data_IF_505051027322
#
_entry.id   IF_505051027322
#
_cell.length_a   1.000
_cell.length_b   1.000
_cell.length_c   1.000
_cell.angle_alpha   90.00
_cell.angle_beta   90.00
_cell.angle_gamma   90.00
#
_symmetry.space_group_name_H-M   'P 1'
#
loop_
_entity.id
_entity.type
_entity.pdbx_description
1 polymer ?
#
# COMPACT_ATOMS: atom_id res chain seq x y z
N UNK A 1 -6.09 -9.14 4.28
CA UNK A 1 -6.25 -8.10 5.36
C UNK A 1 -6.08 -7.14 5.30
N UNK A 2 -5.17 -6.37 4.38
CA UNK A 2 -4.75 -4.73 3.98
C UNK A 2 -6.13 -4.31 3.80
N UNK A 3 -6.27 -4.51 2.20
CA UNK A 3 -8.15 -3.96 1.79
C UNK A 3 -9.14 -3.99 3.01
N UNK A 4 -9.07 -4.69 3.52
CA UNK A 4 -10.01 -4.74 4.21
C UNK A 4 -10.01 -3.73 5.48
N UNK A 5 -9.00 -3.56 6.17
CA UNK A 5 -8.37 -2.39 6.83
C UNK A 5 -8.89 -0.93 6.42
N UNK A 6 -8.24 -1.44 5.27
CA UNK A 6 -8.24 0.22 4.49
C UNK A 6 -9.92 0.47 4.58
N UNK A 7 -10.76 -0.19 4.36
CA UNK A 7 -12.22 -0.60 3.72
C UNK A 7 -13.32 -0.01 5.05
N UNK A 8 -12.62 -0.27 6.12
CA UNK A 8 -13.15 -0.37 7.50
C UNK A 8 -13.32 1.10 7.85
N UNK A 9 -11.73 1.52 7.75
CA UNK A 9 -12.00 2.85 7.71
C UNK A 9 -11.98 4.06 6.58
N UNK A 10 -12.65 4.02 5.23
CA UNK A 10 -13.55 4.47 4.42
C UNK A 10 -12.27 4.43 3.36
N UNK A 11 -11.30 4.60 3.31
CA UNK A 11 -10.22 4.74 2.13
C UNK A 11 -9.97 3.94 1.28
N UNK A 12 -10.08 4.84 -0.30
CA UNK A 12 -9.90 3.74 -1.43
C UNK A 12 -8.76 3.00 -1.56
N UNK A 13 -8.55 1.76 -2.39
CA UNK A 13 -7.35 1.44 -2.32
C UNK A 13 -7.18 0.98 -3.71
N UNK A 14 -6.38 0.81 -3.86
CA UNK A 14 -6.03 0.09 -5.30
C UNK A 14 -5.00 -0.40 -5.53
N UNK A 15 -4.61 -1.71 -5.93
CA UNK A 15 -3.48 -2.51 -5.94
C UNK A 15 -2.50 -2.85 -7.40
N UNK A 16 -1.71 -2.74 -7.07
CA UNK A 16 -0.59 -3.04 -8.16
C UNK A 16 0.17 -4.27 -8.20
N UNK A 17 0.48 -4.90 -9.21
CA UNK A 17 1.30 -6.01 -9.66
C UNK A 17 2.56 -5.42 -10.09
N UNK A 18 3.71 -5.46 -9.72
CA UNK A 18 4.85 -5.26 -10.11
C UNK A 18 5.59 -6.15 -10.42
N UNK A 19 6.57 -6.73 -11.33
CA UNK A 19 7.65 -7.87 -11.33
C UNK A 19 8.99 -7.25 -11.79
N UNK A 20 9.67 -7.20 -10.92
CA UNK A 20 10.87 -6.99 -10.73
C UNK A 20 11.53 -7.52 -11.61
N UNK A 21 13.17 -6.71 -12.28
CA UNK A 21 14.37 -7.19 -12.99
C UNK A 21 14.70 -8.74 -12.70
N UNK A 22 14.81 -9.25 -11.78
CA UNK A 22 15.35 -10.77 -11.37
C UNK A 22 13.60 -11.18 -11.31
N UNK A 23 12.70 -11.12 -11.42
CA UNK A 23 11.64 -12.13 -11.58
C UNK A 23 9.99 -11.94 -10.28
N UNK A 24 10.66 -11.47 -9.33
CA UNK A 24 9.87 -11.16 -8.27
C UNK A 24 9.22 -10.35 -8.41
N UNK A 25 7.29 -11.00 -8.04
CA UNK A 25 6.16 -10.47 -8.33
C UNK A 25 5.61 -9.78 -6.78
N UNK A 26 5.90 -8.55 -6.97
CA UNK A 26 5.66 -7.56 -5.64
C UNK A 26 3.88 -7.27 -5.87
N UNK A 27 3.33 -6.98 -5.11
CA UNK A 27 2.30 -6.57 -4.45
C UNK A 27 2.15 -5.16 -3.69
N UNK A 28 1.82 -4.37 -4.92
CA UNK A 28 1.77 -2.64 -4.02
C UNK A 28 0.11 -2.22 -3.62
N UNK A 29 0.06 -1.84 -2.89
CA UNK A 29 -0.99 -0.92 -1.99
C UNK A 29 -0.94 0.37 -2.93
N UNK A 30 -1.94 1.18 -3.02
CA UNK A 30 -2.04 2.88 -3.21
C UNK A 30 -3.37 2.86 -2.53
N UNK A 31 -3.00 4.37 -1.74
CA UNK A 31 -4.29 5.08 -1.10
C UNK A 31 -4.49 6.22 -1.87
N UNK A 32 -5.27 6.55 -2.60
CA UNK A 32 -5.31 7.67 -3.77
C UNK A 32 -5.37 8.66 -3.02
N UNK A 33 -6.66 8.63 -2.06
CA UNK A 33 -7.03 10.19 -1.49
C UNK A 33 -7.73 9.66 -0.12
N UNK A 34 -7.45 10.77 0.82
CA UNK A 34 -9.03 10.60 1.77
C UNK A 34 -10.56 10.44 1.39
N UNK A 35 -11.42 10.53 2.21
CA UNK A 35 -12.62 10.76 0.94
C UNK A 35 -13.20 12.07 0.77
N UNK A 36 -12.66 12.97 1.72
CA UNK A 36 -13.37 14.79 1.59
C UNK A 36 -12.32 15.25 -0.01
N UNK A 37 -11.39 15.03 -0.63
CA UNK A 37 -10.39 15.45 -1.08
C UNK A 37 -10.03 15.30 -2.55
N UNK A 38 -11.21 14.53 -3.03
CA UNK A 38 -10.94 13.20 -4.58
C UNK A 38 -9.86 14.37 -5.37
N UNK A 39 -9.92 15.90 -5.60
CA UNK A 39 -9.69 16.24 -7.12
C UNK A 39 -7.84 16.96 -7.20
N UNK A 40 -7.39 16.78 -6.11
CA UNK A 40 -6.49 17.97 -6.13
C UNK A 40 -4.72 16.50 -6.56
N UNK A 41 -3.75 17.38 -7.26
CA UNK A 41 -2.56 16.36 -7.52
C UNK A 41 -1.81 16.49 -6.33
N UNK A 42 -1.24 15.75 -6.43
CA UNK A 42 -0.41 15.22 -4.78
C UNK A 42 0.59 14.81 -5.45
N UNK A 43 1.91 14.61 -4.53
CA UNK A 43 3.03 14.14 -4.84
C UNK A 43 2.70 12.89 -4.09
N UNK A 44 3.02 11.32 -4.92
CA UNK A 44 3.30 10.37 -4.24
C UNK A 44 4.47 9.89 -3.75
N UNK A 45 4.16 9.08 -2.08
CA UNK A 45 5.18 9.08 -1.50
C UNK A 45 5.05 7.64 -1.21
N UNK A 46 6.66 6.54 -1.12
CA UNK A 46 6.52 5.09 -1.32
C UNK A 46 6.85 4.82 0.28
N UNK A 47 5.88 4.09 0.95
CA UNK A 47 6.16 3.34 2.25
C UNK A 47 7.30 2.03 2.13
N UNK A 48 7.90 1.68 2.55
CA UNK A 48 8.92 0.36 2.48
C UNK A 48 8.86 0.18 3.82
N UNK A 49 8.11 -1.22 4.24
CA UNK A 49 8.47 -1.59 5.57
C UNK A 49 9.84 -2.23 6.07
N UNK A 50 9.95 -2.71 6.91
CA UNK A 50 11.06 -3.10 7.60
C UNK A 50 11.10 -4.81 7.05
N UNK A 51 12.47 -5.31 7.94
CA UNK A 51 12.59 -6.72 7.69
C UNK A 51 11.26 -7.41 8.95
N UNK A 52 11.17 -8.40 8.24
CA UNK A 52 9.73 -9.38 8.76
C UNK A 52 8.82 -8.43 9.28
N UNK A 53 8.44 -7.34 8.19
CA UNK A 53 7.29 -6.48 8.24
C UNK A 53 6.59 -6.59 6.92
N UNK A 54 5.17 -6.18 6.36
CA UNK A 54 4.27 -6.04 5.88
C UNK A 54 4.05 -4.67 5.29
N UNK A 55 3.08 -4.29 4.58
CA UNK A 55 2.77 -3.33 4.01
C UNK A 55 1.57 -2.59 5.85
N UNK A 56 0.73 -3.52 5.98
CA UNK A 56 -0.28 -3.55 7.22
C UNK A 56 -0.12 -2.47 8.02
N UNK A 57 1.74 -2.48 8.32
CA UNK A 57 1.73 -1.79 9.63
C UNK A 57 1.66 -0.33 9.77
N UNK A 58 1.79 0.03 8.08
CA UNK A 58 1.58 1.36 7.94
C UNK A 58 -0.14 2.27 8.16
N UNK A 59 -1.13 0.84 8.27
CA UNK A 59 -2.49 0.96 8.27
C UNK A 59 -3.22 0.59 9.27
N UNK A 60 -2.68 0.04 10.82
CA UNK A 60 -3.21 -0.82 11.51
C UNK A 60 -3.94 -0.29 12.20
N UNK A 61 -3.13 1.35 12.79
CA UNK A 61 -3.52 2.37 13.84
C UNK A 61 -5.11 2.88 13.03
N UNK A 62 -5.45 2.59 12.02
CA UNK A 62 -6.66 3.27 11.41
C UNK A 62 -6.45 4.55 11.38
N UNK A 63 -6.77 5.42 11.19
CA UNK A 63 -7.18 6.93 10.70
C UNK A 63 -6.02 7.80 11.18
N UNK A 64 -5.08 7.68 12.30
CA UNK A 64 -3.38 7.84 13.06
C UNK A 64 -2.80 7.31 12.29
N UNK A 65 -2.60 6.28 11.24
CA UNK A 65 -1.60 5.43 10.64
C UNK A 65 -1.05 6.36 10.10
N UNK A 66 0.18 6.46 9.75
CA UNK A 66 1.14 7.00 9.15
C UNK A 66 0.58 6.82 7.31
N UNK A 67 0.47 5.45 7.49
CA UNK A 67 -0.07 5.19 5.65
C UNK A 67 -1.57 5.70 5.43
N UNK A 68 -2.38 6.21 5.71
CA UNK A 68 -3.64 7.29 6.11
C UNK A 68 -3.52 8.62 5.63
N UNK A 69 -2.38 8.99 5.51
CA UNK A 69 -2.09 10.15 4.63
C UNK A 69 -1.57 10.39 3.45
N UNK A 70 -2.06 9.23 2.64
CA UNK A 70 -1.98 9.57 0.94
C UNK A 70 -0.32 9.00 0.59
N UNK A 71 -0.35 7.67 0.39
CA UNK A 71 0.39 6.82 0.12
C UNK A 71 0.69 5.55 -0.58
N UNK A 72 1.39 5.71 -1.44
CA UNK A 72 2.00 3.83 -1.58
C UNK A 72 2.46 3.10 -0.63
N UNK A 73 2.28 1.96 -0.46
CA UNK A 73 2.65 1.13 0.49
C UNK A 73 2.46 -0.67 -0.17
N UNK A 74 4.49 -0.57 0.04
CA UNK A 74 4.98 -1.74 -0.58
C UNK A 74 4.75 -2.78 0.34
N UNK A 75 4.27 -3.87 -0.56
CA UNK A 75 4.20 -5.43 0.53
C UNK A 75 5.49 -6.45 -0.08
N UNK A 76 6.37 -6.70 0.55
CA UNK A 76 7.37 -7.66 -0.21
C UNK A 76 6.23 -8.69 0.29
N UNK A 77 5.50 -9.40 -0.98
CA UNK A 77 5.37 -10.71 -1.26
C UNK A 77 6.34 -11.36 -2.01
N UNK A 78 7.39 -12.21 -1.82
CA UNK A 78 8.48 -13.13 -2.05
C UNK A 78 7.96 -14.37 -3.14
N UNK A 79 7.49 -14.19 -4.18
CA UNK A 79 7.28 -15.52 -5.28
C UNK A 79 8.15 -15.38 -6.08
N UNK A 80 9.04 -16.26 -5.91
CA UNK A 80 9.70 -15.93 -6.85
C UNK A 80 9.27 -17.48 -8.04
N UNK A 81 9.01 -16.58 -9.64
CA UNK A 81 8.88 -17.60 -10.27
C UNK A 81 9.78 -17.95 -10.61
N UNK A 82 10.11 -19.54 -10.03
CA UNK A 82 10.66 -20.51 -10.64
C UNK A 82 10.57 -20.99 -12.45
N UNK A 83 11.03 -20.11 -13.43
CA UNK A 83 10.95 -20.60 -14.75
C UNK A 83 12.20 -21.73 -14.74
#
# INVERSE_FOLDING_TARGET
MFILIAKRYGYPMKTYKVITEDGYILTLFRIPHNNTDIKKPRQPVLLQHGIVASAIFWILQGQESLGMYHFMIKTINKYAVYQ
#
